data_IF_492818324682
#
_entry.id   IF_492818324682
#
_cell.length_a   1.000
_cell.length_b   1.000
_cell.length_c   1.000
_cell.angle_alpha   90.00
_cell.angle_beta   90.00
_cell.angle_gamma   90.00
#
_symmetry.space_group_name_H-M   'P 1'
#
loop_
_entity.id
_entity.type
_entity.pdbx_description
1 polymer ?
#
# COMPACT_ATOMS: atom_id res chain seq x y z
N UNK A 1 -12.72 -11.69 9.05
CA UNK A 1 -11.23 -10.71 8.72
C UNK A 1 -9.98 -11.93 8.77
N UNK A 2 -9.03 -11.57 7.97
CA UNK A 2 -7.66 -12.48 7.92
C UNK A 2 -6.57 -11.25 7.74
N UNK A 3 -5.26 -11.66 8.76
CA UNK A 3 -4.37 -10.99 8.30
C UNK A 3 -2.87 -11.60 8.06
N UNK A 4 -2.49 -11.13 7.10
CA UNK A 4 -1.75 -12.12 5.87
C UNK A 4 -0.42 -10.63 6.46
N UNK A 5 0.89 -11.38 7.06
CA UNK A 5 1.98 -10.42 7.08
C UNK A 5 3.55 -11.52 6.18
N UNK A 6 4.30 -10.59 4.91
CA UNK A 6 4.95 -11.26 4.40
C UNK A 6 6.43 -10.10 4.45
N UNK A 7 7.60 -10.39 4.69
CA UNK A 7 8.70 -9.88 4.44
C UNK A 7 9.92 -10.49 3.31
N UNK A 8 10.61 -9.79 2.55
CA UNK A 8 11.52 -10.19 2.06
C UNK A 8 12.35 -9.06 1.84
N UNK A 9 14.00 -9.62 1.61
CA UNK A 9 14.98 -8.70 1.67
C UNK A 9 16.03 -9.13 0.74
N UNK A 10 15.23 -9.77 -0.38
CA UNK A 10 16.18 -10.58 -1.58
C UNK A 10 16.35 -9.63 -2.50
N UNK A 11 17.45 -9.88 -3.48
CA UNK A 11 17.91 -8.75 -3.94
C UNK A 11 17.64 -8.32 -5.47
N UNK A 12 16.91 -9.46 -5.57
CA UNK A 12 15.72 -9.00 -7.12
C UNK A 12 14.53 -8.34 -6.53
N UNK A 13 14.42 -7.71 -6.98
CA UNK A 13 12.75 -6.86 -6.47
C UNK A 13 11.42 -8.13 -7.22
N UNK A 14 11.73 -8.47 -8.23
CA UNK A 14 10.61 -9.99 -8.99
C UNK A 14 10.42 -10.29 -7.58
N UNK A 15 11.76 -11.21 -7.26
CA UNK A 15 11.93 -12.05 -6.09
C UNK A 15 11.37 -11.75 -4.62
N UNK A 16 11.85 -10.48 -4.36
CA UNK A 16 11.71 -9.58 -2.92
C UNK A 16 10.21 -9.66 -3.02
N UNK A 17 9.37 -9.05 -3.86
CA UNK A 17 8.10 -9.15 -3.95
C UNK A 17 7.11 -10.44 -3.84
N UNK A 18 7.50 -10.76 -4.86
CA UNK A 18 7.07 -12.81 -4.87
C UNK A 18 7.06 -13.28 -3.29
N UNK A 19 8.35 -13.29 -2.86
CA UNK A 19 8.52 -14.05 -1.42
C UNK A 19 7.44 -13.00 -0.77
N UNK A 20 7.66 -11.92 -0.24
CA UNK A 20 6.58 -11.30 0.70
C UNK A 20 5.04 -11.42 0.67
N UNK A 21 4.79 -11.30 -0.80
CA UNK A 21 3.53 -11.82 -1.35
C UNK A 21 2.61 -13.32 -1.01
N UNK A 22 3.59 -14.19 -1.36
CA UNK A 22 3.22 -15.27 -0.86
C UNK A 22 2.99 -15.89 0.52
N UNK A 23 3.92 -15.38 1.36
CA UNK A 23 4.35 -15.24 2.85
C UNK A 23 3.35 -15.12 3.13
N UNK A 24 2.29 -13.74 2.81
CA UNK A 24 1.56 -12.81 3.79
C UNK A 24 -0.14 -13.81 3.06
N UNK A 25 -0.15 -14.05 1.77
CA UNK A 25 -1.32 -14.44 1.40
C UNK A 25 -1.33 -15.99 1.69
N UNK A 26 -0.35 -17.10 1.81
CA UNK A 26 -0.45 -18.13 2.79
C UNK A 26 -1.10 -18.04 4.19
N UNK A 27 -1.00 -16.70 4.49
CA UNK A 27 -1.86 -17.02 6.17
C UNK A 27 -2.99 -16.20 5.96
N UNK A 28 -3.11 -15.38 5.00
CA UNK A 28 -4.71 -14.62 4.89
C UNK A 28 -5.10 -15.35 3.72
N UNK A 29 -4.82 -15.95 2.89
CA UNK A 29 -5.59 -16.85 1.57
C UNK A 29 -5.69 -15.23 0.51
N UNK A 30 -6.83 -15.45 -0.20
CA UNK A 30 -7.08 -14.03 -1.55
C UNK A 30 -7.10 -12.76 -0.73
N UNK A 31 -6.54 -11.32 -0.86
CA UNK A 31 -6.61 -10.86 -0.53
C UNK A 31 -7.47 -9.77 -0.78
N UNK A 32 -9.01 -9.11 -0.06
CA UNK A 32 -9.36 -8.20 -0.35
C UNK A 32 -8.26 -6.67 -0.73
N UNK A 33 -7.92 -6.19 -0.18
CA UNK A 33 -6.42 -5.45 0.31
C UNK A 33 -5.36 -5.76 0.37
N UNK A 34 -4.55 -5.54 -0.39
CA UNK A 34 -2.63 -5.07 -0.11
C UNK A 34 -2.17 -3.99 0.26
N UNK A 35 -1.57 -3.91 1.70
CA UNK A 35 -0.51 -3.00 1.80
C UNK A 35 0.77 -3.37 1.14
N UNK A 36 1.76 -2.45 0.23
CA UNK A 36 2.82 -2.60 -0.43
C UNK A 36 3.98 -1.63 0.72
N UNK A 37 4.66 -2.01 0.86
CA UNK A 37 6.33 -1.06 1.56
C UNK A 37 7.42 -1.22 0.96
N UNK A 38 7.85 -0.40 0.23
CA UNK A 38 9.25 -0.57 -0.24
C UNK A 38 10.55 0.10 0.16
N UNK A 39 11.42 -0.04 0.03
CA UNK A 39 12.53 0.75 -0.09
C UNK A 39 12.84 0.92 -1.62
N UNK A 40 13.91 2.28 -1.45
CA UNK A 40 14.22 3.08 -2.46
C UNK A 40 15.36 2.22 -3.27
N UNK A 41 15.97 0.99 -2.55
CA UNK A 41 16.91 0.10 -3.37
C UNK A 41 16.35 -0.64 -4.50
N UNK A 42 15.09 -0.61 -5.29
CA UNK A 42 14.57 -1.68 -5.53
C UNK A 42 14.14 -0.88 -6.55
N UNK A 43 13.88 -1.58 -7.87
CA UNK A 43 12.65 -1.17 -9.03
C UNK A 43 11.54 -1.36 -8.91
N UNK A 44 10.86 -0.31 -8.67
CA UNK A 44 9.46 -0.02 -8.09
C UNK A 44 8.51 -0.67 -9.52
N UNK A 45 8.95 0.06 -10.78
CA UNK A 45 8.23 -0.42 -11.75
C UNK A 45 8.17 -2.26 -11.66
N UNK A 46 9.35 -2.61 -11.60
CA UNK A 46 9.33 -4.18 -11.07
C UNK A 46 8.61 -4.83 -10.63
N UNK A 47 8.81 -4.53 -9.08
CA UNK A 47 7.75 -4.68 -8.04
C UNK A 47 6.19 -5.05 -8.35
N UNK A 48 5.74 -3.27 -8.90
CA UNK A 48 4.68 -3.04 -9.40
C UNK A 48 4.01 -4.11 -10.48
N UNK A 49 4.53 -4.32 -11.61
CA UNK A 49 4.44 -5.47 -12.57
C UNK A 49 4.08 -6.53 -12.05
N UNK A 50 5.04 -6.89 -11.27
CA UNK A 50 4.96 -8.61 -10.83
C UNK A 50 4.04 -8.74 -9.93
N UNK A 51 3.39 -7.96 -9.06
CA UNK A 51 2.66 -7.65 -7.97
C UNK A 51 0.71 -7.46 -8.51
N UNK A 52 0.86 -6.51 -9.56
CA UNK A 52 -0.80 -6.62 -9.94
C UNK A 52 -1.21 -7.27 -10.28
N UNK A 53 -0.90 -8.12 -11.63
CA UNK A 53 -0.83 -9.36 -11.48
C UNK A 53 -2.09 -10.28 -10.92
N UNK A 54 -1.47 -10.51 -9.46
CA UNK A 54 -2.20 -11.44 -8.56
C UNK A 54 -3.15 -10.78 -7.89
N UNK A 55 -3.09 -9.03 -7.59
CA UNK A 55 -4.36 -8.97 -6.38
C UNK A 55 -5.32 -7.85 -6.88
N UNK A 56 -5.16 -8.33 -8.75
CA UNK A 56 -6.40 -7.39 -9.25
C UNK A 56 -5.98 -5.84 -9.08
N UNK A 57 -7.24 -5.16 -9.51
CA UNK A 57 -6.89 -3.24 -9.90
C UNK A 57 -7.61 -2.91 -8.69
N UNK A 58 -7.04 -1.81 -7.88
CA UNK A 58 -7.70 -0.85 -6.81
C UNK A 58 -7.53 -1.51 -5.81
N UNK A 59 -6.72 -2.46 -5.29
CA UNK A 59 -6.43 -3.30 -4.17
C UNK A 59 -5.18 -3.35 -3.49
N UNK A 60 -4.70 -2.28 -3.79
CA UNK A 60 -3.06 -1.80 -3.59
C UNK A 60 -3.20 -0.54 -2.89
N UNK A 61 -2.57 -0.06 -2.10
CA UNK A 61 -2.22 0.89 -1.17
C UNK A 61 -0.68 0.30 -0.58
N UNK A 62 -0.11 1.63 -0.10
CA UNK A 62 1.28 1.87 0.04
C UNK A 62 2.04 2.60 -0.09
N UNK A 63 3.75 2.90 0.23
CA UNK A 63 4.03 3.57 -0.29
C UNK A 63 5.68 3.28 -0.01
N UNK A 64 6.44 3.79 -0.99
CA UNK A 64 8.49 3.75 -0.68
C UNK A 64 8.65 4.58 0.25
N UNK A 65 9.81 3.83 1.30
CA UNK A 65 10.15 4.84 2.11
C UNK A 65 11.24 4.49 2.41
N UNK A 66 12.57 5.11 3.12
CA UNK A 66 14.24 4.78 3.63
C UNK A 66 14.14 3.69 4.32
N UNK A 67 13.44 2.83 4.63
CA UNK A 67 13.29 1.68 5.76
C UNK A 67 12.30 0.97 6.10
N UNK A 68 12.05 -0.33 6.34
CA UNK A 68 11.15 -0.83 6.72
C UNK A 68 11.02 -1.38 8.39
N UNK A 69 10.44 -1.29 9.03
CA UNK A 69 10.11 -1.42 10.26
C UNK A 69 9.70 -3.09 10.76
N UNK A 70 10.50 -3.85 10.29
CA UNK A 70 9.86 -5.25 10.72
C UNK A 70 9.87 -5.47 12.04
N UNK A 71 9.30 -7.38 12.27
CA UNK A 71 8.90 -7.38 14.34
C UNK A 71 10.07 -7.32 14.92
N UNK A 72 11.46 -7.93 14.16
CA UNK A 72 12.71 -7.63 15.36
C UNK A 72 13.90 -6.72 14.99
N UNK A 73 13.25 -6.01 13.48
CA UNK A 73 14.59 -4.98 13.13
C UNK A 73 14.04 -4.24 12.20
N UNK A 74 15.19 -3.05 12.22
CA UNK A 74 14.68 -2.00 10.88
C UNK A 74 15.51 -2.77 9.67
N UNK A 75 14.70 -2.30 8.49
CA UNK A 75 15.58 -2.91 7.11
C UNK A 75 15.46 -1.84 6.36
N UNK A 76 17.03 -1.17 5.76
CA UNK A 76 16.96 -0.55 5.28
C UNK A 76 16.94 -0.99 3.39
N UNK A 77 17.11 -1.96 3.31
CA UNK A 77 16.34 -2.83 2.34
C UNK A 77 15.51 -3.93 2.68
N UNK A 78 14.39 -3.83 1.53
CA UNK A 78 13.35 -4.92 1.75
C UNK A 78 11.75 -4.44 1.08
N UNK A 79 11.52 -5.50 0.96
CA UNK A 79 9.62 -5.64 0.71
C UNK A 79 8.98 -5.73 1.85
N UNK A 80 7.78 -5.14 2.12
CA UNK A 80 6.84 -5.59 3.13
C UNK A 80 5.49 -5.74 2.67
N UNK A 81 4.83 -6.44 3.01
CA UNK A 81 3.01 -7.04 2.49
C UNK A 81 2.43 -7.40 4.30
N UNK A 82 1.40 -6.30 3.61
CA UNK A 82 0.11 -6.51 4.48
C UNK A 82 -0.97 -7.14 3.73
N UNK A 83 -1.90 -8.39 3.62
CA UNK A 83 -2.60 -8.56 3.36
C UNK A 83 -4.23 -8.48 4.23
N UNK A 84 -5.23 -8.29 3.73
CA UNK A 84 -6.23 -8.31 4.25
C UNK A 84 -7.71 -8.96 3.34
N UNK A 85 -8.27 -10.00 4.24
CA UNK A 85 -8.84 -10.88 3.23
C UNK A 85 -9.95 -11.18 4.27
N UNK A 86 -11.40 -11.68 3.51
CA UNK A 86 -12.52 -11.47 4.32
C UNK A 86 -13.56 -11.04 3.36
N UNK A 87 -14.87 -11.73 3.41
CA UNK A 87 -16.06 -11.45 2.25
C UNK A 87 -16.80 -10.23 2.80
N UNK A 88 -16.38 -9.77 3.86
CA UNK A 88 -17.25 -8.35 4.46
C UNK A 88 -16.46 -7.31 4.30
N UNK A 89 -15.49 -7.51 4.06
CA UNK A 89 -14.21 -6.25 3.47
C UNK A 89 -14.29 -5.72 1.90
N UNK A 90 -14.97 -4.43 2.01
CA UNK A 90 -15.32 -3.75 0.90
C UNK A 90 -13.91 -2.58 1.35
N UNK A 91 -12.97 -2.66 0.34
CA UNK A 91 -12.13 -1.64 -0.11
C UNK A 91 -12.43 -0.38 -1.32
N UNK A 92 -12.12 0.93 -1.05
CA UNK A 92 -12.01 1.44 -2.23
C UNK A 92 -10.59 2.42 -2.44
N UNK A 93 -9.54 2.80 -3.31
CA UNK A 93 -8.76 3.62 -3.54
C UNK A 93 -8.62 4.96 -4.19
N UNK A 94 -8.31 5.72 -3.70
CA UNK A 94 -7.93 7.20 -4.46
C UNK A 94 -6.79 7.30 -4.59
N UNK A 95 -5.80 7.64 -5.55
CA UNK A 95 -5.04 8.45 -5.89
C UNK A 95 -4.65 10.18 -6.27
N UNK A 96 -4.52 10.65 -5.45
CA UNK A 96 -4.36 12.05 -5.75
C UNK A 96 -3.02 12.84 -5.95
N UNK A 97 -2.81 13.45 -6.94
CA UNK A 97 -1.78 14.44 -7.57
C UNK A 97 -1.84 15.82 -6.86
N UNK A 98 -0.54 16.28 -7.00
CA UNK A 98 -0.38 17.84 -6.78
C UNK A 98 -0.95 18.19 -5.65
N UNK A 99 -0.12 17.19 -4.50
CA UNK A 99 -0.56 17.07 -3.10
C UNK A 99 0.51 18.90 -2.14
N UNK A 100 1.90 19.40 -3.12
CA UNK A 100 2.65 19.82 -2.77
C UNK A 100 1.73 21.77 -2.77
N UNK A 101 1.35 21.52 -4.13
CA UNK A 101 0.35 22.81 -4.86
C UNK A 101 -1.11 23.04 -4.30
N UNK A 102 -1.64 21.64 -3.97
CA UNK A 102 -3.16 22.48 -3.19
C UNK A 102 -3.18 20.87 -2.55
N UNK A 103 -3.24 21.42 -0.99
CA UNK A 103 -3.31 19.79 -0.76
C UNK A 103 -4.39 19.96 0.14
N UNK A 104 -5.31 20.76 0.64
CA UNK A 104 -6.64 20.80 0.58
C UNK A 104 -7.50 20.45 -0.46
N UNK A 105 -7.73 20.54 -1.44
CA UNK A 105 -8.24 20.12 -2.79
C UNK A 105 -7.80 18.55 -3.01
N UNK A 106 -6.51 18.08 -2.94
CA UNK A 106 -6.30 16.93 -3.16
C UNK A 106 -6.95 16.04 -1.91
N UNK A 107 -6.90 16.76 -0.77
CA UNK A 107 -7.97 16.09 0.40
C UNK A 107 -9.58 16.07 -0.29
N UNK A 108 -9.90 17.02 -0.20
CA UNK A 108 -11.43 16.84 -1.04
C UNK A 108 -11.54 15.65 -1.76
N UNK A 109 -10.79 15.99 -3.00
CA UNK A 109 -10.77 14.62 -4.34
C UNK A 109 -10.50 13.58 -4.08
N UNK A 110 -9.59 13.38 -2.54
CA UNK A 110 -9.63 11.78 -2.21
C UNK A 110 -11.10 11.38 -1.64
N UNK A 111 -11.37 12.22 -0.71
CA UNK A 111 -13.01 11.89 -0.27
C UNK A 111 -14.05 11.94 -0.76
N UNK A 112 -14.08 12.77 -1.67
CA UNK A 112 -14.88 12.80 -3.07
C UNK A 112 -15.33 11.08 -3.60
N UNK A 113 -14.05 11.05 -4.03
CA UNK A 113 -13.75 9.57 -4.66
C UNK A 113 -14.19 8.53 -3.85
N UNK A 114 -13.80 8.51 -2.93
CA UNK A 114 -14.23 6.89 -2.08
C UNK A 114 -15.46 7.53 -1.64
N UNK A 115 -16.40 8.62 -1.51
CA UNK A 115 -17.37 8.45 -0.62
C UNK A 115 -18.44 8.02 -2.68
N UNK A 116 -17.36 8.55 -3.70
CA UNK A 116 -18.48 7.75 -5.00
C UNK A 116 -18.67 6.58 -4.99
N UNK A 117 -17.11 6.01 -4.46
CA UNK A 117 -17.37 4.25 -4.48
C UNK A 117 -18.34 3.88 -3.42
N UNK A 118 -19.08 4.73 -3.07
CA UNK A 118 -20.28 3.75 -2.24
C UNK A 118 -19.45 3.67 -0.49
N UNK A 119 -18.35 3.94 -0.98
CA UNK A 119 -18.31 4.21 1.43
C UNK A 119 -18.76 5.19 2.03
N UNK A 120 -19.88 4.83 2.43
CA UNK A 120 -20.51 6.01 3.39
C UNK A 120 -19.52 5.83 4.96
N UNK A 121 -19.10 4.74 5.10
CA UNK A 121 -18.22 4.71 6.63
C UNK A 121 -17.29 4.01 6.63
N UNK A 122 -16.52 3.88 7.71
CA UNK A 122 -14.85 3.11 7.40
C UNK A 122 -13.67 3.39 7.62
N UNK A 123 -12.92 2.48 8.14
CA UNK A 123 -10.81 3.10 7.97
C UNK A 123 -10.59 4.03 6.67
N UNK A 124 -9.73 5.23 6.93
CA UNK A 124 -9.19 5.40 5.76
C UNK A 124 -7.82 5.18 6.17
N UNK A 125 -6.57 4.67 5.50
CA UNK A 125 -5.53 5.00 5.51
C UNK A 125 -5.02 5.93 3.94
N UNK A 126 -4.08 6.85 5.16
CA UNK A 126 -4.06 8.22 3.67
C UNK A 126 -2.27 7.88 3.78
N UNK A 127 -1.73 7.63 2.75
CA UNK A 127 0.13 7.86 2.29
C UNK A 127 0.28 8.99 1.80
N UNK A 128 0.45 10.10 2.42
CA UNK A 128 1.03 11.31 1.92
C UNK A 128 2.48 11.44 1.10
N UNK A 129 2.76 12.15 0.53
CA UNK A 129 4.12 12.53 -0.12
C UNK A 129 4.68 13.07 1.09
N UNK A 130 5.96 12.14 1.69
CA UNK A 130 6.97 12.53 2.81
C UNK A 130 7.67 13.65 2.30
N UNK A 131 7.88 13.98 1.58
CA UNK A 131 8.27 15.64 0.89
C UNK A 131 7.75 16.73 0.82
N UNK A 132 6.24 16.66 1.09
CA UNK A 132 5.31 18.05 0.99
C UNK A 132 5.35 18.14 2.50
N UNK A 133 5.49 19.49 2.52
CA UNK A 133 5.13 20.44 3.98
C UNK A 133 3.93 20.43 4.51
N UNK A 134 2.80 20.74 3.92
CA UNK A 134 1.70 20.67 4.20
C UNK A 134 0.54 19.84 3.88
N UNK A 135 1.12 19.19 4.61
CA UNK A 135 0.06 17.64 4.83
C UNK A 135 -0.92 17.69 5.79
N UNK A 136 -0.89 18.32 7.05
CA UNK A 136 -2.02 18.57 7.99
C UNK A 136 -3.56 19.38 7.21
N UNK A 137 -3.05 20.14 5.85
CA UNK A 137 -3.95 20.32 5.28
C UNK A 137 -4.91 19.91 4.31
N UNK A 138 -4.54 18.67 4.23
CA UNK A 138 -5.12 17.78 3.30
C UNK A 138 -6.32 16.77 4.31
N UNK A 139 -6.06 17.06 5.39
CA UNK A 139 -7.46 16.10 6.57
C UNK A 139 -7.80 17.64 6.95
#
# INVERSE_FOLDING_TARGET
>A
MKVGIGFSDARNAEDAVLEAFLNAVNVSGEPAMTFLFTTDSYDQEAIYRTLMPRIGKGRLGGFCGGGIIGRSAVHIQGVGICTLSGDEIKVATSLQKNLSSDPEGAGRRAGEALLASGMESGTVFVFPDGFSTDVPEMI
#
